data_IF_751525139074
#
_entry.id   IF_751525139074
#
_cell.length_a   1.000
_cell.length_b   1.000
_cell.length_c   1.000
_cell.angle_alpha   90.00
_cell.angle_beta   90.00
_cell.angle_gamma   90.00
#
_symmetry.space_group_name_H-M   'P 1'
#
loop_
_entity.id
_entity.type
_entity.pdbx_description
1 polymer ?
#
# COMPACT_ATOMS: atom_id res chain seq x y z
N UNK A 1 19.55 -4.07 -21.72
CA UNK A 1 18.78 -5.11 -22.29
C UNK A 1 18.13 -4.40 -23.32
N UNK A 2 17.64 -5.14 -24.84
CA UNK A 2 17.43 -4.31 -26.00
C UNK A 2 15.45 -4.38 -25.58
N UNK A 3 15.59 -3.10 -26.10
CA UNK A 3 13.72 -2.65 -26.03
C UNK A 3 13.03 -2.56 -24.47
N UNK A 4 13.99 -2.46 -23.88
CA UNK A 4 13.54 -1.97 -22.76
C UNK A 4 13.63 -0.27 -21.95
N UNK A 5 12.50 -0.15 -21.91
CA UNK A 5 12.36 1.65 -21.40
C UNK A 5 11.14 2.13 -20.60
N UNK A 6 11.72 3.38 -19.83
CA UNK A 6 10.60 3.55 -19.23
C UNK A 6 10.70 5.57 -19.66
N UNK A 7 9.22 5.93 -19.91
CA UNK A 7 9.19 7.54 -20.36
C UNK A 7 8.48 7.55 -19.24
N UNK A 8 8.43 9.00 -18.66
CA UNK A 8 7.51 9.22 -17.54
C UNK A 8 6.77 10.94 -18.10
N UNK A 9 5.82 11.35 -17.43
CA UNK A 9 5.23 12.85 -17.88
C UNK A 9 4.76 13.19 -16.98
N UNK A 10 4.94 14.64 -16.42
CA UNK A 10 4.04 15.27 -15.35
C UNK A 10 3.96 16.58 -15.90
N UNK A 11 2.85 17.41 -15.63
CA UNK A 11 2.25 18.64 -15.84
C UNK A 11 1.62 19.07 -14.55
N UNK A 12 2.31 20.17 -14.00
CA UNK A 12 1.44 20.77 -12.71
C UNK A 12 0.96 22.58 -13.36
N UNK A 13 -0.34 22.52 -12.85
CA UNK A 13 -1.26 23.69 -12.86
C UNK A 13 -1.33 24.21 -11.73
N UNK A 14 -1.60 25.40 -11.67
CA UNK A 14 -1.78 26.05 -10.20
C UNK A 14 -2.77 27.19 -11.18
N UNK A 15 -3.79 27.14 -10.43
CA UNK A 15 -5.02 28.41 -10.59
C UNK A 15 -6.02 28.67 -9.52
N UNK A 16 -6.52 29.68 -9.88
CA UNK A 16 -7.41 30.29 -8.65
C UNK A 16 -8.86 29.88 -8.71
N UNK A 17 -9.49 29.43 -7.57
CA UNK A 17 -10.99 29.32 -7.88
C UNK A 17 -11.30 29.36 -6.36
N UNK A 18 -12.51 30.24 -6.32
CA UNK A 18 -13.11 30.84 -5.43
C UNK A 18 -12.32 31.52 -4.69
N UNK A 19 -11.31 32.21 -5.14
CA UNK A 19 -9.81 32.94 -3.89
C UNK A 19 -9.13 32.22 -3.30
N UNK A 20 -9.65 30.71 -3.50
CA UNK A 20 -8.46 30.01 -3.45
C UNK A 20 -7.85 29.21 -4.41
N UNK A 21 -6.49 29.28 -3.96
CA UNK A 21 -5.61 28.25 -5.06
C UNK A 21 -5.60 26.23 -5.05
N UNK A 22 -5.85 26.24 -6.81
CA UNK A 22 -6.13 25.07 -6.52
C UNK A 22 -5.01 24.49 -7.12
N UNK A 23 -4.14 23.20 -6.78
CA UNK A 23 -3.01 22.64 -7.56
C UNK A 23 -3.79 21.65 -8.08
N UNK A 24 -3.15 21.74 -9.34
CA UNK A 24 -3.46 19.57 -10.11
C UNK A 24 -2.42 19.73 -10.63
N UNK A 25 -1.82 18.20 -10.29
CA UNK A 25 -1.09 17.17 -11.05
C UNK A 25 -1.52 16.20 -11.89
N UNK A 26 -1.11 16.43 -13.19
CA UNK A 26 -0.67 15.16 -13.66
C UNK A 26 0.43 14.33 -13.98
N UNK A 27 0.43 13.32 -13.91
CA UNK A 27 1.56 12.62 -14.06
C UNK A 27 0.93 10.97 -14.50
N UNK A 28 1.66 10.38 -15.63
CA UNK A 28 1.71 9.34 -16.10
C UNK A 28 3.31 8.65 -16.83
N UNK A 29 3.32 7.46 -16.41
CA UNK A 29 4.80 6.86 -17.19
C UNK A 29 4.00 5.42 -18.46
N UNK A 30 4.96 5.23 -18.67
CA UNK A 30 5.28 3.74 -19.77
C UNK A 30 6.00 3.15 -19.53
N UNK A 31 6.22 1.95 -19.18
CA UNK A 31 7.75 1.18 -19.05
C UNK A 31 7.45 0.04 -19.51
N UNK A 32 8.46 -0.25 -20.24
CA UNK A 32 8.55 -1.70 -20.33
C UNK A 32 10.04 -2.35 -20.18
N UNK A 33 9.99 -3.57 -19.17
CA UNK A 33 11.18 -3.79 -18.32
C UNK A 33 11.55 -5.29 -18.25
N UNK A 34 12.27 -6.12 -18.09
CA UNK A 34 12.63 -7.36 -17.62
C UNK A 34 12.21 -7.82 -16.64
N UNK A 35 11.46 -8.85 -16.02
CA UNK A 35 10.95 -9.07 -14.14
C UNK A 35 12.15 -8.92 -13.66
N UNK A 36 12.38 -9.37 -12.61
CA UNK A 36 13.61 -9.11 -11.68
C UNK A 36 14.51 -10.41 -11.95
N UNK A 37 15.65 -10.64 -12.00
CA UNK A 37 16.20 -11.79 -11.88
C UNK A 37 16.11 -12.93 -10.92
N UNK A 38 15.58 -12.46 -9.50
CA UNK A 38 14.76 -13.08 -8.67
C UNK A 38 13.70 -14.15 -9.12
N UNK A 39 12.53 -13.69 -10.33
CA UNK A 39 11.59 -13.88 -10.57
C UNK A 39 12.21 -14.96 -11.61
N UNK A 40 13.09 -15.09 -12.21
CA UNK A 40 13.76 -15.53 -13.57
C UNK A 40 15.14 -16.53 -13.38
N UNK A 41 15.74 -16.24 -12.17
CA UNK A 41 16.88 -17.58 -12.08
C UNK A 41 16.50 -17.56 -10.40
N UNK A 42 16.36 -18.26 -10.02
CA UNK A 42 16.46 -18.27 -8.46
C UNK A 42 16.73 -20.27 -7.74
N UNK A 43 18.15 -20.71 -7.22
CA UNK A 43 18.40 -21.72 -6.62
C UNK A 43 18.62 -21.50 -4.98
N UNK A 44 18.30 -22.20 -4.10
CA UNK A 44 18.35 -22.41 -2.87
C UNK A 44 18.19 -24.29 -2.52
N UNK A 45 18.09 -24.52 -1.37
CA UNK A 45 18.06 -25.46 -0.97
C UNK A 45 16.16 -26.25 -1.16
N UNK A 46 15.48 -24.59 -0.64
CA UNK A 46 14.31 -25.77 -0.67
C UNK A 46 12.99 -24.69 -1.96
N UNK A 47 14.00 -24.03 -2.77
CA UNK A 47 12.95 -23.35 -3.81
C UNK A 47 14.17 -23.41 -5.19
N UNK A 48 13.39 -23.64 -6.01
CA UNK A 48 14.27 -23.72 -7.32
C UNK A 48 13.07 -23.41 -8.37
N UNK A 49 13.81 -21.95 -9.26
CA UNK A 49 13.33 -22.00 -11.00
C UNK A 49 13.91 -21.30 -11.90
N UNK A 50 14.00 -21.49 -12.76
CA UNK A 50 14.39 -21.10 -13.87
C UNK A 50 13.37 -20.88 -15.13
N UNK A 51 12.98 -19.95 -15.44
CA UNK A 51 11.76 -18.95 -15.85
C UNK A 51 12.25 -18.54 -17.41
N UNK A 52 12.10 -18.41 -18.37
CA UNK A 52 11.85 -17.57 -19.29
C UNK A 52 10.55 -16.72 -19.00
N UNK A 53 10.41 -15.47 -18.85
CA UNK A 53 9.47 -14.87 -18.80
C UNK A 53 9.66 -13.44 -19.31
N UNK A 54 8.33 -13.36 -20.20
CA UNK A 54 8.15 -11.57 -21.01
C UNK A 54 8.25 -10.14 -20.27
N UNK A 55 8.60 -9.92 -20.99
CA UNK A 55 8.90 -8.29 -20.03
C UNK A 55 7.79 -8.10 -19.60
N UNK A 56 7.72 -6.79 -18.69
CA UNK A 56 6.18 -6.49 -17.89
C UNK A 56 6.09 -4.98 -18.67
N UNK A 57 4.91 -4.64 -19.18
CA UNK A 57 4.39 -3.47 -19.79
C UNK A 57 3.46 -2.98 -18.83
N UNK A 58 3.98 -1.93 -18.25
CA UNK A 58 3.09 -0.83 -17.40
C UNK A 58 2.86 0.21 -17.65
N UNK A 59 1.94 0.72 -17.62
CA UNK A 59 1.17 1.98 -18.42
C UNK A 59 0.63 2.54 -16.27
N UNK A 60 0.45 3.88 -17.01
CA UNK A 60 0.21 4.89 -15.30
C UNK A 60 -0.37 5.99 -15.95
N UNK A 61 -1.47 6.12 -15.26
CA UNK A 61 -2.10 7.37 -15.51
C UNK A 61 -2.54 7.94 -14.25
N UNK A 62 -2.22 8.98 -13.75
CA UNK A 62 -2.81 9.10 -12.47
C UNK A 62 -2.57 11.10 -12.57
N UNK A 63 -3.68 11.73 -11.03
CA UNK A 63 -3.59 12.99 -10.65
C UNK A 63 -4.15 13.44 -9.55
N UNK A 64 -3.71 14.56 -9.16
CA UNK A 64 -3.77 14.81 -8.08
C UNK A 64 -4.34 16.18 -7.66
N UNK A 65 -5.57 16.77 -7.08
CA UNK A 65 -5.73 18.29 -6.70
C UNK A 65 -6.04 17.96 -5.83
N UNK A 66 -5.08 19.37 -5.26
CA UNK A 66 -4.69 19.84 -3.91
C UNK A 66 -5.39 21.29 -3.85
N UNK A 67 -6.10 21.61 -2.37
CA UNK A 67 -6.57 22.67 -1.95
C UNK A 67 -6.19 22.76 -0.72
N UNK A 68 -5.06 23.89 -0.54
CA UNK A 68 -4.24 23.97 0.75
C UNK A 68 -5.36 24.83 2.03
N UNK A 69 -6.36 25.94 1.52
CA UNK A 69 -7.12 26.03 2.24
C UNK A 69 -8.16 25.69 3.22
N UNK A 70 -8.64 24.19 2.40
CA UNK A 70 -9.39 23.24 2.95
C UNK A 70 -8.76 22.29 3.31
N UNK A 71 -7.25 22.10 3.15
CA UNK A 71 -6.27 21.19 3.74
C UNK A 71 -6.75 19.72 2.83
N UNK A 72 -7.46 20.07 1.76
CA UNK A 72 -7.97 18.80 1.13
C UNK A 72 -7.33 18.17 -0.30
N UNK A 73 -6.51 16.73 -0.08
CA UNK A 73 -6.06 16.57 -1.28
C UNK A 73 -6.71 14.89 -2.04
N UNK A 74 -7.52 14.92 -2.84
CA UNK A 74 -7.81 13.96 -3.72
C UNK A 74 -6.40 13.53 -5.06
N UNK A 75 -6.29 12.02 -4.96
CA UNK A 75 -6.19 11.82 -5.91
C UNK A 75 -6.25 10.38 -6.41
N UNK A 76 -6.43 10.43 -7.91
CA UNK A 76 -7.14 9.24 -8.78
C UNK A 76 -6.23 9.16 -9.94
N UNK A 77 -6.07 7.58 -10.26
CA UNK A 77 -4.89 6.84 -11.10
C UNK A 77 -5.72 5.60 -11.69
N UNK A 78 -5.08 4.90 -12.31
CA UNK A 78 -5.27 3.98 -13.32
C UNK A 78 -4.06 3.21 -13.75
N UNK A 79 -4.12 1.82 -13.47
CA UNK A 79 -2.81 1.53 -14.11
C UNK A 79 -3.05 0.14 -14.59
N UNK A 80 -2.26 -0.04 -15.58
CA UNK A 80 -2.28 -1.48 -16.39
C UNK A 80 -1.42 -1.77 -16.44
N UNK A 81 -1.10 -3.21 -15.82
CA UNK A 81 0.04 -4.37 -15.95
C UNK A 81 -0.08 -5.24 -16.77
N UNK A 82 0.44 -5.45 -18.00
CA UNK A 82 0.63 -6.58 -18.91
C UNK A 82 1.86 -7.72 -18.47
N UNK A 83 1.46 -9.10 -18.30
CA UNK A 83 2.75 -9.33 -18.31
C UNK A 83 3.11 -9.54 -16.69
N UNK A 84 2.06 -9.43 -15.52
CA UNK A 84 2.49 -9.14 -14.17
C UNK A 84 2.97 -10.18 -13.72
N UNK A 85 4.39 -10.56 -13.34
CA UNK A 85 5.36 -11.55 -12.74
C UNK A 85 4.81 -11.38 -11.24
N UNK A 86 4.94 -12.39 -10.65
CA UNK A 86 4.47 -12.72 -9.02
C UNK A 86 4.76 -13.99 -8.45
N UNK A 87 5.07 -14.35 -7.03
CA UNK A 87 5.38 -15.53 -6.46
C UNK A 87 3.91 -16.48 -5.85
N UNK A 88 3.58 -17.43 -6.26
CA UNK A 88 2.02 -18.13 -6.03
C UNK A 88 2.44 -19.78 -5.47
N UNK A 89 1.62 -19.72 -4.27
CA UNK A 89 1.56 -21.17 -3.56
C UNK A 89 0.30 -21.22 -2.25
N UNK A 90 0.90 -22.71 -2.21
CA UNK A 90 -0.23 -22.70 -0.81
C UNK A 90 0.47 -23.07 -0.09
N UNK A 91 -0.46 -21.87 1.23
CA UNK A 91 0.61 -21.43 2.68
C UNK A 91 0.56 -22.83 3.40
N UNK A 92 1.53 -22.44 4.14
CA UNK A 92 2.02 -23.84 5.07
C UNK A 92 1.11 -23.83 6.44
N UNK A 93 0.42 -24.70 6.66
CA UNK A 93 -0.26 -25.13 7.59
C UNK A 93 0.39 -26.00 8.25
N UNK A 94 0.60 -26.22 9.28
CA UNK A 94 1.56 -27.05 9.89
C UNK A 94 0.41 -28.01 10.73
N UNK A 95 -0.05 -28.61 10.19
CA UNK A 95 -1.28 -29.59 11.03
C UNK A 95 -0.25 -30.80 12.04
N UNK A 96 -0.60 -30.60 12.92
CA UNK A 96 0.95 -31.44 13.52
C UNK A 96 0.14 -32.88 13.85
N UNK A 97 -0.90 -33.30 13.38
CA UNK A 97 -0.62 -34.34 13.29
C UNK A 97 -1.14 -35.90 12.07
N UNK A 98 -1.45 -34.79 10.65
CA UNK A 98 -1.62 -35.77 9.34
C UNK A 98 -1.07 -35.44 8.01
N UNK A 99 -0.17 -34.01 8.27
CA UNK A 99 0.75 -34.34 6.90
C UNK A 99 2.08 -34.70 7.19
N UNK A 100 2.88 -34.95 6.05
CA UNK A 100 4.55 -34.78 6.06
C UNK A 100 4.54 -33.48 5.66
N UNK A 101 5.34 -32.88 6.21
CA UNK A 101 6.07 -31.84 5.43
C UNK A 101 5.58 -31.05 3.99
N UNK A 102 5.03 -31.21 3.57
CA UNK A 102 4.64 -30.75 2.46
C UNK A 102 5.18 -29.20 2.36
N UNK A 103 6.78 -29.24 1.96
CA UNK A 103 7.37 -27.89 1.33
C UNK A 103 5.95 -27.26 0.56
N UNK A 104 5.70 -25.65 1.26
CA UNK A 104 4.82 -24.90 0.12
C UNK A 104 5.22 -24.58 -0.93
N UNK A 105 4.30 -25.10 -2.15
CA UNK A 105 4.82 -25.24 -3.42
C UNK A 105 5.10 -23.92 -4.15
N UNK A 106 5.67 -23.17 -3.56
CA UNK A 106 5.60 -21.31 -3.78
C UNK A 106 6.70 -21.26 -5.41
N UNK A 107 6.48 -21.01 -6.23
CA UNK A 107 7.11 -20.41 -7.31
C UNK A 107 6.44 -19.39 -7.80
N UNK A 108 7.65 -18.94 -8.69
CA UNK A 108 7.56 -17.69 -9.61
C UNK A 108 6.87 -17.92 -10.92
N UNK A 109 5.53 -17.07 -11.01
CA UNK A 109 4.43 -17.21 -12.21
C UNK A 109 4.95 -15.71 -12.89
N UNK A 110 3.96 -15.78 -14.01
CA UNK A 110 3.64 -14.86 -14.95
C UNK A 110 2.30 -14.68 -15.75
N UNK A 111 1.80 -13.43 -14.98
CA UNK A 111 -0.06 -13.65 -16.00
C UNK A 111 0.01 -13.04 -16.87
N UNK A 112 0.23 -13.52 -18.14
CA UNK A 112 0.14 -13.14 -19.47
C UNK A 112 -1.10 -12.28 -19.97
N UNK A 113 -2.07 -12.21 -19.03
CA UNK A 113 -3.14 -11.15 -19.60
C UNK A 113 -2.83 -9.48 -19.12
N UNK A 114 -4.16 -8.93 -19.40
CA UNK A 114 -3.99 -7.46 -18.71
C UNK A 114 -4.51 -7.57 -16.98
N UNK A 115 -3.67 -6.55 -16.23
CA UNK A 115 -4.18 -6.34 -14.73
C UNK A 115 -4.47 -4.46 -15.06
N UNK A 116 -5.79 -4.19 -14.60
CA UNK A 116 -6.61 -3.07 -14.47
C UNK A 116 -6.24 -2.81 -13.16
N UNK A 117 -5.67 -1.71 -12.65
CA UNK A 117 -5.69 -1.18 -11.20
C UNK A 117 -6.37 0.23 -10.93
N UNK A 118 -7.78 0.34 -10.28
CA UNK A 118 -7.94 1.78 -9.94
C UNK A 118 -7.98 2.04 -8.51
N UNK A 119 -7.27 3.48 -8.24
CA UNK A 119 -7.33 4.00 -7.01
C UNK A 119 -7.67 5.11 -6.96
N UNK A 120 -8.07 5.45 -5.83
CA UNK A 120 -8.50 6.69 -5.37
C UNK A 120 -7.72 7.26 -3.44
N UNK A 121 -7.23 7.86 -3.99
CA UNK A 121 -7.36 8.96 -2.37
C UNK A 121 -7.44 10.15 -1.84
N UNK A 122 -8.49 10.09 -0.94
CA UNK A 122 -8.93 11.20 -0.36
C UNK A 122 -8.16 12.14 1.11
N UNK A 123 -7.27 13.11 1.54
CA UNK A 123 -6.62 13.29 2.23
C UNK A 123 -7.59 14.48 2.76
N UNK A 124 -8.06 14.62 4.05
CA UNK A 124 -8.64 15.33 4.45
C UNK A 124 -8.56 15.78 6.11
N UNK A 125 -7.52 16.88 6.32
CA UNK A 125 -7.30 17.79 7.46
C UNK A 125 -8.20 18.56 8.03
N UNK A 126 -8.85 17.92 9.19
CA UNK A 126 -9.57 19.24 9.84
C UNK A 126 -9.00 19.69 11.50
N UNK A 127 -9.12 21.02 11.36
CA UNK A 127 -8.46 21.45 12.62
C UNK A 127 -9.24 22.64 13.47
N UNK A 128 -9.98 22.26 14.41
CA UNK A 128 -10.82 23.63 15.51
C UNK A 128 -9.51 23.86 16.82
N UNK A 129 -8.97 25.38 16.84
CA UNK A 129 -8.44 25.81 18.05
C UNK A 129 -7.10 24.35 17.94
N UNK A 130 -7.33 24.12 19.01
CA UNK A 130 -6.46 22.63 19.35
C UNK A 130 -6.29 21.01 19.13
N UNK A 131 -7.56 21.20 18.79
CA UNK A 131 -7.82 19.54 18.13
C UNK A 131 -7.68 19.44 17.00
N UNK A 132 -7.05 18.27 16.24
CA UNK A 132 -6.76 18.37 15.12
C UNK A 132 -7.29 16.50 15.00
N UNK A 133 -7.88 16.42 13.28
CA UNK A 133 -8.97 15.37 12.96
C UNK A 133 -7.78 15.05 11.45
N UNK A 134 -7.18 14.49 10.88
CA UNK A 134 -6.12 13.91 10.01
C UNK A 134 -7.00 12.86 9.47
N UNK A 135 -7.39 12.72 8.30
CA UNK A 135 -7.59 11.47 7.10
C UNK A 135 -7.29 11.03 5.95
N UNK A 136 -7.21 9.96 6.11
CA UNK A 136 -6.76 9.21 4.36
C UNK A 136 -7.63 8.10 4.45
N UNK A 137 -8.64 8.25 3.31
CA UNK A 137 -9.17 6.98 3.12
C UNK A 137 -8.54 6.60 1.29
N UNK A 138 -8.63 5.76 1.04
CA UNK A 138 -8.12 5.26 -0.33
C UNK A 138 -8.89 4.15 -0.73
N UNK A 139 -9.80 4.37 -1.64
CA UNK A 139 -10.63 3.03 -2.36
C UNK A 139 -9.47 2.57 -3.58
N UNK A 140 -9.58 1.23 -4.19
CA UNK A 140 -8.88 0.96 -4.75
C UNK A 140 -9.48 -0.56 -4.87
N UNK A 141 -9.46 -0.78 -6.62
CA UNK A 141 -9.66 -2.33 -7.47
C UNK A 141 -8.37 -2.78 -8.03
N UNK A 142 -8.33 -3.78 -7.78
CA UNK A 142 -7.74 -4.76 -8.85
C UNK A 142 -8.81 -5.75 -10.04
N UNK A 143 -8.62 -5.63 -11.43
CA UNK A 143 -9.58 -6.68 -12.44
C UNK A 143 -8.79 -7.98 -12.05
N UNK A 144 -7.87 -8.27 -11.30
CA UNK A 144 -7.85 -9.72 -10.96
C UNK A 144 -7.37 -9.68 -9.61
N UNK A 145 -7.89 -9.97 -8.77
CA UNK A 145 -8.06 -10.39 -7.09
C UNK A 145 -7.28 -11.61 -7.02
N UNK A 146 -7.73 -12.42 -7.68
CA UNK A 146 -6.84 -13.37 -7.65
C UNK A 146 -5.14 -13.60 -7.70
N UNK A 147 -4.95 -12.51 -8.94
CA UNK A 147 -3.61 -12.50 -8.63
C UNK A 147 -2.66 -11.49 -7.86
N UNK A 148 -3.82 -10.34 -7.94
CA UNK A 148 -2.83 -8.90 -7.45
C UNK A 148 -4.06 -8.63 -6.61
N UNK A 149 -4.15 -9.07 -5.69
CA UNK A 149 -5.40 -9.47 -4.06
C UNK A 149 -5.32 -7.84 -3.22
N UNK A 150 -5.61 -7.08 -3.18
CA UNK A 150 -5.97 -5.62 -2.82
C UNK A 150 -6.85 -5.42 -2.12
N UNK A 151 -6.89 -4.73 -0.83
CA UNK A 151 -7.89 -4.49 -0.23
C UNK A 151 -8.83 -3.11 -0.94
N UNK A 152 -10.03 -3.34 -0.98
CA UNK A 152 -10.73 -2.60 -1.75
C UNK A 152 -11.34 -1.24 -0.65
N UNK A 153 -11.10 -1.11 0.23
CA UNK A 153 -10.84 0.14 1.23
C UNK A 153 -9.62 0.60 1.98
N UNK A 154 -9.08 1.57 2.12
CA UNK A 154 -8.12 1.33 3.51
C UNK A 154 -8.80 3.04 4.33
N UNK A 155 -8.28 3.10 5.54
CA UNK A 155 -8.70 4.12 6.24
C UNK A 155 -7.68 4.49 7.08
N UNK A 156 -7.27 5.18 7.41
CA UNK A 156 -6.65 6.14 8.28
C UNK A 156 -7.21 6.92 9.03
N UNK A 157 -7.00 7.41 9.94
CA UNK A 157 -7.47 8.38 10.90
C UNK A 157 -7.16 8.61 12.42
N UNK A 158 -7.01 10.16 12.12
CA UNK A 158 -5.72 10.27 13.60
C UNK A 158 -6.62 11.48 14.52
N UNK A 159 -7.24 11.32 15.40
CA UNK A 159 -7.95 12.46 16.29
C UNK A 159 -7.06 12.96 17.38
N UNK A 160 -6.28 14.36 17.55
CA UNK A 160 -5.42 14.35 18.43
C UNK A 160 -5.35 15.81 18.83
N UNK A 161 -5.13 16.16 20.15
CA UNK A 161 -5.30 17.68 20.74
C UNK A 161 -3.20 17.95 20.78
N UNK A 162 -3.54 18.72 20.45
CA UNK A 162 -2.03 19.80 20.67
C UNK A 162 -1.72 21.10 20.77
N UNK A 163 -1.04 21.09 21.81
CA UNK A 163 -1.18 22.32 22.91
C UNK A 163 0.37 22.54 23.38
N UNK A 164 0.42 23.77 23.69
CA UNK A 164 1.72 24.36 24.22
C UNK A 164 1.29 24.32 25.88
N UNK A 165 2.06 23.67 26.99
CA UNK A 165 1.71 24.17 28.50
C UNK A 165 2.55 24.96 28.95
N UNK A 166 2.63 26.07 29.44
CA UNK A 166 3.55 26.81 30.38
C UNK A 166 4.52 27.48 28.99
N UNK A 167 4.16 27.58 27.54
CA UNK A 167 4.65 27.63 26.39
C UNK A 167 5.93 26.80 26.09
N UNK A 168 6.35 26.27 26.99
CA UNK A 168 7.89 25.47 26.73
C UNK A 168 8.01 23.61 26.87
N UNK A 169 6.46 23.28 26.65
CA UNK A 169 5.62 22.21 27.00
C UNK A 169 4.87 21.56 25.58
N UNK A 170 5.55 20.71 24.56
CA UNK A 170 4.65 20.85 23.70
C UNK A 170 4.11 19.45 23.71
N UNK A 171 2.71 19.79 23.92
CA UNK A 171 2.21 18.03 24.00
C UNK A 171 1.03 17.58 23.27
N UNK A 172 1.23 16.85 23.04
CA UNK A 172 -0.23 15.50 21.81
C UNK A 172 -0.31 14.75 22.51
N UNK A 173 -1.72 14.05 22.20
CA UNK A 173 -2.48 13.43 23.00
C UNK A 173 -3.50 12.40 22.08
N UNK A 174 -3.79 11.48 21.61
CA UNK A 174 -4.26 11.24 20.08
C UNK A 174 -4.68 9.76 20.39
N UNK A 175 -5.33 9.56 19.48
CA UNK A 175 -5.99 7.80 18.63
C UNK A 175 -5.57 7.79 17.36
N UNK A 176 -4.68 7.01 16.78
CA UNK A 176 -4.77 6.65 15.50
C UNK A 176 -5.65 5.45 14.95
N UNK A 177 -6.74 5.19 14.12
CA UNK A 177 -6.97 4.17 14.04
C UNK A 177 -6.86 4.02 12.46
N UNK A 178 -6.35 2.74 11.69
CA UNK A 178 -6.19 1.71 10.67
C UNK A 178 -7.52 1.29 10.32
N UNK A 179 -7.87 0.91 9.38
CA UNK A 179 -8.87 -0.28 8.64
C UNK A 179 -8.34 -0.24 7.78
N UNK A 180 -8.43 -1.65 6.87
CA UNK A 180 -9.30 -2.04 5.98
C UNK A 180 -9.78 -3.02 5.51
N UNK A 181 -10.68 -3.36 4.45
CA UNK A 181 -11.63 -4.13 4.42
C UNK A 181 -10.91 -5.41 3.83
N UNK A 182 -11.86 -6.71 4.33
CA UNK A 182 -11.10 -7.85 4.15
C UNK A 182 -11.06 -8.38 2.45
N UNK A 183 -9.61 -8.71 2.54
CA UNK A 183 -9.34 -9.88 1.16
C UNK A 183 -8.11 -10.68 1.62
N UNK A 184 -8.03 -11.51 0.43
CA UNK A 184 -7.00 -12.48 0.53
C UNK A 184 -5.29 -12.13 0.81
N UNK A 185 -5.41 -11.43 1.23
CA UNK A 185 -3.60 -11.05 1.50
C UNK A 185 -2.58 -12.24 1.35
N UNK A 186 -1.74 -11.57 0.39
CA UNK A 186 -0.35 -12.39 0.06
C UNK A 186 0.40 -12.39 1.53
N UNK A 187 0.95 -14.00 1.96
CA UNK A 187 0.93 -14.51 2.80
C UNK A 187 3.17 -14.71 2.43
N UNK A 188 3.37 -14.55 3.86
CA UNK A 188 5.06 -14.83 3.62
C UNK A 188 5.74 -15.63 3.82
N UNK A 189 6.82 -15.79 2.80
CA UNK A 189 7.57 -17.04 3.13
C UNK A 189 8.96 -16.79 3.73
N UNK A 190 9.30 -16.86 4.86
CA UNK A 190 10.47 -16.91 5.53
C UNK A 190 11.59 -17.22 4.53
N UNK A 191 11.90 -18.76 4.41
CA UNK A 191 12.65 -19.16 3.21
C UNK A 191 13.20 -18.08 2.57
N UNK A 192 12.24 -17.62 1.42
CA UNK A 192 12.60 -16.76 0.23
C UNK A 192 12.09 -15.21 0.82
N UNK A 193 12.45 -14.74 1.97
CA UNK A 193 12.20 -13.40 2.69
C UNK A 193 11.11 -13.02 1.57
N UNK A 194 9.92 -13.23 1.43
CA UNK A 194 9.25 -12.55 0.07
C UNK A 194 7.63 -12.83 0.05
N UNK A 195 6.37 -12.31 -0.04
CA UNK A 195 5.70 -12.57 -0.09
C UNK A 195 5.09 -13.07 -1.28
N UNK A 196 3.82 -14.22 -1.06
CA UNK A 196 3.60 -14.37 -2.27
C UNK A 196 1.85 -14.64 -2.16
N UNK A 197 1.13 -15.11 -3.23
CA UNK A 197 0.24 -15.09 -3.77
C UNK A 197 -0.82 -16.37 -2.91
N UNK A 198 -1.37 -16.68 -1.96
CA UNK A 198 -2.27 -17.36 -1.81
C UNK A 198 -2.92 -18.21 -2.96
N UNK A 199 -2.58 -19.88 -2.76
CA UNK A 199 -3.58 -20.48 -4.00
C UNK A 199 -4.14 -21.86 -2.73
N UNK A 200 -5.07 -22.10 -3.39
CA UNK A 200 -5.58 -23.42 -2.92
C UNK A 200 -6.86 -23.09 -2.11
N UNK A 201 -7.50 -24.12 -1.19
CA UNK A 201 -8.60 -23.95 -0.78
C UNK A 201 -8.38 -23.74 0.81
N UNK A 202 -7.51 -23.38 1.74
CA UNK A 202 -7.01 -22.79 3.01
C UNK A 202 -6.33 -21.39 2.83
N UNK A 203 -7.05 -20.64 1.67
CA UNK A 203 -6.46 -19.05 2.04
C UNK A 203 -6.65 -18.33 2.73
N UNK A 204 -6.23 -17.70 3.78
CA UNK A 204 -6.49 -16.93 4.90
C UNK A 204 -7.11 -14.89 4.10
N UNK A 205 -8.30 -15.15 4.98
CA UNK A 205 -8.80 -13.91 4.91
C UNK A 205 -8.60 -12.73 6.00
N UNK A 206 -7.57 -11.83 5.59
CA UNK A 206 -7.94 -10.88 7.02
C UNK A 206 -8.24 -9.55 6.68
N UNK A 207 -8.33 -8.68 7.50
CA UNK A 207 -8.81 -7.14 7.75
C UNK A 207 -10.76 -7.44 8.20
N UNK A 208 -11.04 -6.08 8.05
CA UNK A 208 -12.53 -5.97 8.19
C UNK A 208 -12.85 -5.72 9.77
N UNK A 209 -11.74 -5.23 10.51
CA UNK A 209 -11.25 -4.70 12.06
C UNK A 209 -10.77 -3.58 12.19
N UNK A 210 -11.06 -2.37 12.61
CA UNK A 210 -10.47 -1.29 12.80
C UNK A 210 -8.88 -1.71 14.21
N UNK A 211 -7.57 -1.38 13.89
CA UNK A 211 -6.28 -1.26 14.62
C UNK A 211 -6.57 -0.18 15.48
N UNK A 212 -6.68 0.59 16.39
CA UNK A 212 -6.87 1.54 17.18
C UNK A 212 -5.79 1.54 18.08
N UNK A 213 -5.12 2.28 18.22
CA UNK A 213 -3.80 2.59 19.31
C UNK A 213 -4.12 4.11 19.77
N UNK A 214 -3.52 3.99 20.93
CA UNK A 214 -3.67 5.64 22.13
C UNK A 214 -1.82 5.89 22.28
N UNK A 215 -1.98 7.28 22.00
CA UNK A 215 -0.44 7.45 22.20
C UNK A 215 -0.42 9.15 23.04
N UNK A 216 0.62 9.34 23.17
CA UNK A 216 0.97 10.85 23.94
C UNK A 216 2.41 11.09 23.72
N UNK A 217 2.66 12.21 23.24
CA UNK A 217 3.66 12.62 22.99
C UNK A 217 4.38 14.38 23.84
N UNK A 218 5.40 14.19 24.16
CA UNK A 218 5.78 15.47 24.81
C UNK A 218 7.10 15.89 24.32
N UNK A 219 7.56 16.76 24.36
CA UNK A 219 8.59 17.81 23.34
C UNK A 219 8.88 19.13 24.32
N UNK A 220 9.69 18.96 25.29
CA UNK A 220 10.60 19.81 26.28
C UNK A 220 11.68 19.64 25.51
N UNK A 221 11.93 21.35 24.98
CA UNK A 221 13.29 21.91 24.52
C UNK A 221 14.28 21.26 23.40
N UNK A 222 14.62 20.36 24.06
CA UNK A 222 15.58 19.17 23.47
C UNK A 222 15.18 17.83 23.15
N UNK A 223 14.23 17.48 24.35
CA UNK A 223 13.89 15.94 24.69
C UNK A 223 13.08 15.45 24.43
N UNK A 224 12.34 14.76 23.67
CA UNK A 224 11.01 14.01 23.33
C UNK A 224 10.75 12.98 23.99
N UNK A 225 9.96 12.75 24.73
CA UNK A 225 8.85 11.43 25.24
C UNK A 225 7.55 11.25 24.44
N UNK A 226 7.77 10.22 24.39
CA UNK A 226 6.83 8.90 23.65
C UNK A 226 6.22 7.99 23.50
N UNK A 227 4.94 8.01 24.02
CA UNK A 227 4.30 6.62 24.64
C UNK A 227 3.06 6.09 24.02
N UNK A 228 2.71 5.14 23.69
CA UNK A 228 1.91 4.79 22.54
C UNK A 228 1.37 3.28 23.47
N UNK A 229 0.15 2.94 23.23
CA UNK A 229 -0.19 1.79 23.72
C UNK A 229 -1.23 1.13 22.23
N UNK A 230 -0.94 -0.28 22.26
CA UNK A 230 -1.74 -0.39 20.88
C UNK A 230 -2.32 -1.19 20.81
N UNK A 231 -3.29 -1.87 20.34
CA UNK A 231 -4.37 -2.58 19.84
C UNK A 231 -5.37 -2.89 20.80
N UNK A 232 -6.00 -1.17 21.41
CA UNK A 232 -6.70 -0.92 22.32
C UNK A 232 -8.31 -1.56 22.48
#
# INVERSE_FOLDING_TARGET
DLGAFHVTGEADLNFTLWKDTVRLRVEGYIKNTNPSFYYRHYHSQHYWWDNELNKEFLTRLGGSLSIDRWRTRLYAGVENIKNYTYLAGTPYFPNYMEAPLSLSSISARQHTGNIQVLSATLNQDFKLGILHWDNEVTAQYSSNEKILPLPLLNIYSNLYLKFAYAKVLKIQIGADMRYFSRYYAPDYAPALEQYFVQEGQHRVEIGGYPFINVYANFHLKQVRFYVMYHHV
#
